data_IF_795794505782
#
_entry.id   IF_795794505782
#
_cell.length_a   1.000
_cell.length_b   1.000
_cell.length_c   1.000
_cell.angle_alpha   90.00
_cell.angle_beta   90.00
_cell.angle_gamma   90.00
#
_symmetry.space_group_name_H-M   'P 1'
#
loop_
_entity.id
_entity.type
_entity.pdbx_description
1 polymer ?
#
# COMPACT_ATOMS: atom_id res chain seq x y z
N UNK A 1 -63.94 16.27 13.86
CA UNK A 1 -64.09 17.44 13.53
C UNK A 1 -62.76 18.41 13.57
N UNK A 2 -62.01 18.59 12.15
CA UNK A 2 -62.14 19.71 10.94
C UNK A 2 -62.43 21.05 11.53
N UNK A 3 -61.28 21.57 11.09
CA UNK A 3 -61.41 22.55 9.84
C UNK A 3 -60.17 23.95 10.11
N UNK A 4 -58.94 23.59 8.81
CA UNK A 4 -58.97 24.76 8.00
C UNK A 4 -57.73 25.65 8.42
N UNK A 5 -57.02 26.14 8.26
CA UNK A 5 -56.46 26.43 6.68
C UNK A 5 -55.45 27.09 6.23
N UNK A 6 -54.35 26.91 5.10
CA UNK A 6 -53.74 27.76 4.39
C UNK A 6 -52.54 27.26 3.81
N UNK A 7 -52.78 26.59 2.43
CA UNK A 7 -52.55 27.42 1.32
C UNK A 7 -50.60 27.43 0.75
N UNK A 8 -50.58 27.30 -0.35
CA UNK A 8 -49.10 26.90 -1.20
C UNK A 8 -49.23 27.95 -2.14
N UNK A 9 -47.93 28.60 -2.48
CA UNK A 9 -48.11 28.81 -4.42
C UNK A 9 -46.47 28.71 -4.55
N UNK A 10 -46.55 28.08 -5.66
CA UNK A 10 -45.10 27.70 -6.45
C UNK A 10 -45.09 28.84 -7.64
N UNK A 11 -43.93 28.44 -8.31
CA UNK A 11 -43.52 28.74 -9.41
C UNK A 11 -41.98 28.93 -9.75
N UNK A 12 -41.00 28.01 -10.38
CA UNK A 12 -39.90 28.28 -10.62
C UNK A 12 -39.82 29.36 -12.44
N UNK A 13 -38.73 29.42 -12.95
CA UNK A 13 -36.68 29.60 -13.11
C UNK A 13 -36.79 30.51 -14.29
N UNK A 14 -35.51 31.17 -14.71
CA UNK A 14 -34.51 31.14 -15.39
C UNK A 14 -33.67 32.57 -15.76
N UNK A 15 -32.43 31.49 -16.22
CA UNK A 15 -31.36 32.58 -17.03
C UNK A 15 -30.34 33.89 -16.63
N UNK A 16 -29.11 33.28 -17.05
CA UNK A 16 -28.35 34.35 -16.78
C UNK A 16 -27.98 35.11 -17.81
N UNK A 17 -27.63 36.15 -18.22
CA UNK A 17 -26.85 36.86 -19.44
C UNK A 17 -25.43 36.54 -19.43
N UNK A 18 -25.07 36.01 -20.33
CA UNK A 18 -23.21 36.32 -21.15
C UNK A 18 -23.10 37.52 -21.61
N UNK A 19 -21.98 38.52 -21.86
CA UNK A 19 -21.42 39.47 -22.32
C UNK A 19 -20.12 39.04 -22.98
N UNK A 20 -20.52 38.96 -24.43
CA UNK A 20 -19.61 39.00 -25.02
C UNK A 20 -19.46 40.21 -26.41
N UNK A 21 -18.45 40.85 -26.14
CA UNK A 21 -18.10 41.80 -27.27
C UNK A 21 -16.83 41.01 -27.98
N UNK A 22 -17.04 41.23 -29.23
CA UNK A 22 -16.15 41.58 -30.48
C UNK A 22 -16.42 43.09 -31.03
N UNK A 23 -15.39 43.34 -31.09
CA UNK A 23 -15.25 44.68 -32.08
C UNK A 23 -13.63 44.66 -32.48
N UNK A 24 -13.63 45.11 -34.17
CA UNK A 24 -12.40 44.43 -35.21
C UNK A 24 -11.84 46.10 -35.55
N UNK A 25 -10.08 45.41 -35.72
CA UNK A 25 -9.52 45.86 -36.26
C UNK A 25 -9.15 47.78 -36.69
N UNK A 26 -8.04 48.64 -35.83
CA UNK A 26 -7.29 49.11 -36.96
C UNK A 26 -5.73 49.11 -36.50
N UNK A 27 -5.16 48.68 -38.15
CA UNK A 27 -3.58 48.81 -38.11
C UNK A 27 -2.99 49.67 -38.47
N UNK A 28 -2.01 50.48 -38.20
CA UNK A 28 -1.20 51.33 -38.54
C UNK A 28 0.86 50.99 -37.90
N UNK A 29 1.52 51.09 -38.98
CA UNK A 29 2.58 50.50 -38.47
C UNK A 29 3.79 51.39 -38.04
N UNK A 30 5.23 50.94 -38.17
CA UNK A 30 6.46 51.43 -37.70
C UNK A 30 7.38 51.53 -36.61
N UNK A 31 8.91 51.22 -36.96
CA UNK A 31 9.15 50.30 -35.56
C UNK A 31 10.43 51.51 -35.06
N UNK A 32 10.94 50.93 -33.52
CA UNK A 32 12.37 50.63 -33.22
C UNK A 32 12.41 49.88 -32.44
N UNK A 33 13.40 48.80 -32.47
CA UNK A 33 14.92 48.90 -31.99
C UNK A 33 15.19 48.54 -30.60
N UNK A 34 15.76 48.03 -29.90
CA UNK A 34 16.58 47.67 -29.33
C UNK A 34 16.41 47.59 -27.51
N UNK A 35 16.74 46.33 -27.06
CA UNK A 35 17.33 45.78 -25.77
C UNK A 35 16.29 45.91 -24.74
N UNK A 36 15.99 45.09 -23.87
CA UNK A 36 15.94 44.62 -22.87
C UNK A 36 16.71 43.14 -22.87
N UNK A 37 17.89 42.28 -22.05
CA UNK A 37 18.31 41.89 -21.13
C UNK A 37 17.41 41.27 -19.92
N UNK A 38 16.02 40.27 -19.99
CA UNK A 38 15.89 40.03 -18.59
C UNK A 38 16.19 38.15 -18.77
N UNK A 39 17.17 37.62 -18.70
CA UNK A 39 17.36 36.42 -18.09
C UNK A 39 16.88 36.67 -16.59
N UNK A 40 16.19 35.93 -16.51
CA UNK A 40 15.76 35.38 -15.25
C UNK A 40 16.28 34.44 -14.62
N UNK A 41 17.16 34.65 -13.84
CA UNK A 41 18.13 33.88 -13.56
C UNK A 41 17.22 33.25 -12.34
N UNK A 42 15.87 32.45 -12.29
CA UNK A 42 14.91 32.19 -11.10
C UNK A 42 14.31 30.99 -11.33
N UNK A 43 14.46 30.49 -10.05
CA UNK A 43 13.89 29.00 -9.75
C UNK A 43 14.15 27.47 -10.36
N UNK A 44 15.28 27.01 -10.54
CA UNK A 44 15.46 25.51 -10.23
C UNK A 44 14.93 25.14 -9.33
N UNK A 45 13.12 25.09 -9.63
CA UNK A 45 12.43 24.37 -8.54
C UNK A 45 12.64 22.82 -8.86
N UNK A 46 13.73 22.48 -8.01
CA UNK A 46 13.34 20.56 -8.13
C UNK A 46 12.19 20.21 -7.63
N UNK A 47 11.44 19.81 -8.80
CA UNK A 47 10.13 19.06 -9.08
C UNK A 47 10.83 17.57 -8.47
N UNK A 48 10.49 17.09 -7.64
CA UNK A 48 10.77 16.04 -6.96
C UNK A 48 9.51 14.75 -7.38
N UNK A 49 9.10 15.06 -8.74
CA UNK A 49 8.50 14.24 -9.32
C UNK A 49 8.26 12.06 -8.83
N UNK A 50 7.86 11.85 -8.26
CA UNK A 50 7.62 10.15 -8.20
C UNK A 50 7.60 9.45 -9.41
N UNK A 51 6.96 10.47 -10.15
CA UNK A 51 7.50 9.55 -11.57
C UNK A 51 8.40 9.44 -12.34
N UNK A 52 9.73 10.35 -11.91
CA UNK A 52 10.63 10.37 -12.72
C UNK A 52 11.67 9.58 -11.60
N UNK A 53 11.71 9.66 -10.51
CA UNK A 53 12.27 8.70 -9.63
C UNK A 53 12.10 6.99 -9.79
N UNK A 54 10.65 6.87 -10.47
CA UNK A 54 10.38 5.21 -10.67
C UNK A 54 10.65 5.35 -11.98
N UNK A 55 10.70 6.06 -13.14
CA UNK A 55 11.13 5.96 -14.16
C UNK A 55 13.09 6.03 -14.25
N UNK A 56 13.38 6.21 -13.12
CA UNK A 56 15.51 5.93 -13.01
C UNK A 56 15.04 4.75 -12.33
N UNK A 57 14.81 4.20 -11.35
CA UNK A 57 14.43 2.91 -11.05
C UNK A 57 14.24 1.89 -11.91
N UNK A 58 13.37 1.92 -13.44
CA UNK A 58 13.13 1.06 -13.87
C UNK A 58 14.07 1.13 -15.02
N UNK A 59 14.64 2.11 -15.72
CA UNK A 59 15.69 2.15 -16.29
C UNK A 59 17.68 1.22 -15.34
N UNK A 60 17.11 1.43 -14.12
CA UNK A 60 19.10 1.09 -13.37
C UNK A 60 18.61 -0.77 -13.60
N UNK A 61 17.13 -1.19 -13.16
CA UNK A 61 16.34 -2.54 -13.44
C UNK A 61 16.69 -3.01 -14.63
N UNK A 62 16.52 -1.94 -15.25
CA UNK A 62 16.85 -2.88 -17.09
C UNK A 62 18.55 -3.08 -17.25
N UNK A 63 19.02 -2.38 -16.52
CA UNK A 63 20.37 -2.15 -16.58
C UNK A 63 21.38 -3.22 -15.97
N UNK A 64 20.47 -3.55 -14.58
CA UNK A 64 20.86 -4.23 -13.82
C UNK A 64 20.85 -6.15 -14.56
N UNK A 65 19.53 -5.94 -15.14
CA UNK A 65 19.68 -7.27 -15.89
C UNK A 65 20.56 -7.53 -17.03
N UNK A 66 20.85 -6.70 -17.87
CA UNK A 66 21.59 -6.30 -18.94
C UNK A 66 22.84 -6.94 -18.76
N UNK A 67 23.27 -6.29 -17.63
CA UNK A 67 24.68 -6.58 -16.94
C UNK A 67 24.83 -8.15 -16.85
N UNK A 68 23.49 -8.61 -15.71
CA UNK A 68 23.90 -9.99 -15.39
C UNK A 68 23.68 -10.82 -16.70
N UNK A 69 22.83 -10.19 -17.77
CA UNK A 69 23.26 -11.18 -18.76
C UNK A 69 24.31 -10.86 -19.43
N UNK A 70 25.53 -10.00 -19.82
CA UNK A 70 26.54 -9.70 -19.94
C UNK A 70 27.36 -10.80 -19.64
N UNK A 71 27.68 -10.72 -18.61
CA UNK A 71 28.12 -11.98 -17.78
C UNK A 71 27.80 -13.39 -17.90
N UNK A 72 27.24 -13.58 -18.94
CA UNK A 72 26.96 -14.71 -19.55
C UNK A 72 26.08 -15.56 -18.66
N UNK A 73 25.22 -15.22 -18.11
CA UNK A 73 24.23 -15.38 -17.37
C UNK A 73 22.92 -15.52 -18.44
N UNK A 74 22.11 -16.72 -18.58
CA UNK A 74 20.87 -17.05 -19.27
C UNK A 74 19.68 -15.64 -18.99
N UNK A 75 19.00 -15.40 -19.62
CA UNK A 75 18.06 -14.66 -19.04
C UNK A 75 17.15 -15.46 -18.14
N UNK A 76 16.95 -16.52 -18.42
CA UNK A 76 16.24 -17.93 -17.73
C UNK A 76 16.23 -18.27 -16.12
N UNK A 77 17.61 -17.54 -16.04
CA UNK A 77 18.42 -17.91 -14.49
C UNK A 77 18.46 -16.17 -14.37
N UNK A 78 19.33 -15.07 -14.98
CA UNK A 78 19.24 -13.76 -14.61
C UNK A 78 18.39 -13.49 -13.76
N UNK A 79 16.76 -13.15 -14.72
CA UNK A 79 15.43 -13.00 -14.01
C UNK A 79 15.24 -13.45 -12.54
N UNK A 80 15.07 -15.10 -12.05
CA UNK A 80 14.80 -15.54 -11.11
C UNK A 80 16.19 -15.01 -10.17
N UNK A 81 17.32 -14.66 -10.36
CA UNK A 81 18.26 -14.58 -9.58
C UNK A 81 18.27 -13.10 -9.26
N UNK A 82 17.48 -11.86 -10.00
CA UNK A 82 17.67 -10.64 -9.68
C UNK A 82 16.35 -10.76 -8.74
N UNK A 83 15.45 -11.72 -8.86
CA UNK A 83 14.53 -11.36 -7.74
C UNK A 83 14.56 -12.36 -6.76
N UNK A 84 15.47 -13.01 -6.34
CA UNK A 84 16.25 -13.54 -5.21
C UNK A 84 17.18 -12.51 -4.30
N UNK A 85 18.02 -11.77 -5.16
CA UNK A 85 18.46 -10.92 -4.43
C UNK A 85 17.35 -9.39 -4.08
N UNK A 86 16.65 -9.23 -4.95
CA UNK A 86 15.82 -7.87 -4.75
C UNK A 86 14.66 -8.18 -3.01
N UNK A 87 14.71 -9.87 -3.08
CA UNK A 87 14.24 -10.37 -2.04
C UNK A 87 14.65 -10.42 -1.08
N UNK A 88 15.72 -10.94 -0.81
CA UNK A 88 16.39 -10.95 0.41
C UNK A 88 16.92 -9.92 0.63
N UNK A 89 17.59 -8.68 -0.11
CA UNK A 89 17.79 -7.46 0.22
C UNK A 89 16.42 -6.06 0.86
N UNK A 90 15.76 -6.47 0.22
CA UNK A 90 14.02 -5.72 0.59
C UNK A 90 13.01 -6.13 1.02
N UNK A 91 12.12 -7.22 0.33
CA UNK A 91 11.18 -7.84 0.44
C UNK A 91 11.62 -8.69 2.29
N UNK A 92 12.57 -9.14 2.16
CA UNK A 92 12.72 -10.44 3.77
C UNK A 92 12.89 -9.77 4.33
N UNK A 93 13.87 -8.66 4.72
CA UNK A 93 13.73 -7.79 5.69
C UNK A 93 12.64 -7.20 6.40
N UNK A 94 12.15 -6.43 5.38
CA UNK A 94 10.63 -5.70 5.70
C UNK A 94 9.52 -6.65 6.46
N UNK A 95 9.66 -7.99 5.82
CA UNK A 95 8.45 -9.35 6.14
C UNK A 95 9.12 -9.48 7.78
N UNK A 96 10.06 -9.75 7.99
CA UNK A 96 10.96 -10.26 9.30
C UNK A 96 10.41 -9.28 9.77
N UNK A 97 11.05 -8.16 10.00
CA UNK A 97 10.12 -6.83 10.96
C UNK A 97 8.65 -7.05 11.17
N UNK A 98 8.19 -6.92 10.01
CA UNK A 98 6.50 -7.01 10.36
C UNK A 98 6.71 -8.57 11.41
N UNK A 99 6.67 -9.43 11.00
CA UNK A 99 7.24 -10.53 12.36
C UNK A 99 7.02 -10.63 13.34
N UNK A 100 8.23 -9.84 13.70
CA UNK A 100 9.04 -9.07 14.79
C UNK A 100 7.94 -8.73 15.82
N UNK A 101 7.39 -7.42 14.90
CA UNK A 101 6.12 -6.35 15.52
C UNK A 101 5.00 -7.19 15.67
N UNK A 102 4.13 -8.43 15.27
CA UNK A 102 3.18 -9.35 15.43
C UNK A 102 3.24 -9.80 16.30
N UNK A 103 4.36 -10.41 16.12
CA UNK A 103 5.12 -11.50 17.78
C UNK A 103 5.13 -10.44 19.04
N UNK A 104 5.61 -9.20 18.86
CA UNK A 104 5.93 -8.68 19.83
C UNK A 104 4.62 -8.05 20.35
N UNK A 105 3.37 -7.99 19.64
CA UNK A 105 2.33 -7.89 20.31
C UNK A 105 1.49 -8.31 20.86
N UNK A 106 1.45 -9.97 20.68
CA UNK A 106 0.44 -10.83 21.83
C UNK A 106 0.69 -10.75 23.03
N UNK A 107 1.64 -10.67 23.58
CA UNK A 107 1.81 -10.13 25.08
C UNK A 107 0.76 -8.95 25.31
N UNK A 108 0.31 -8.03 24.63
CA UNK A 108 -0.38 -7.08 25.01
C UNK A 108 -1.48 -7.16 24.85
N UNK A 109 -2.05 -8.44 24.65
CA UNK A 109 -4.05 -8.80 23.81
C UNK A 109 -4.47 -8.75 25.35
N UNK A 110 -3.87 -9.32 26.48
CA UNK A 110 -4.21 -9.89 27.75
C UNK A 110 -5.26 -7.64 28.13
N UNK A 111 -3.84 -7.28 28.16
CA UNK A 111 -3.95 -5.95 28.76
C UNK A 111 -4.83 -4.93 27.64
N UNK A 112 -4.88 -5.16 26.21
CA UNK A 112 -5.67 -4.47 25.44
C UNK A 112 -7.28 -4.91 25.92
N UNK A 113 -7.29 -6.35 25.71
CA UNK A 113 -8.79 -6.93 26.80
C UNK A 113 -9.22 -6.33 27.59
N UNK A 114 -8.26 -6.05 28.67
CA UNK A 114 -8.77 -5.16 30.24
C UNK A 114 -9.34 -3.78 30.02
N UNK A 115 -8.17 -3.18 29.28
CA UNK A 115 -8.78 -2.20 28.76
C UNK A 115 -10.33 -2.03 28.22
N UNK A 116 -10.59 -3.17 26.80
CA UNK A 116 -12.07 -3.26 26.19
C UNK A 116 -12.73 -3.37 27.21
N UNK A 117 -12.47 -4.23 28.45
CA UNK A 117 -14.16 -4.70 29.41
C UNK A 117 -14.14 -3.10 30.15
N UNK A 118 -13.08 -2.59 30.36
CA UNK A 118 -13.21 -1.44 31.24
C UNK A 118 -14.20 -0.57 30.59
N UNK A 119 -13.91 -0.40 29.55
CA UNK A 119 -14.40 0.68 28.16
C UNK A 119 -15.97 0.43 28.18
N UNK A 120 -16.19 -0.51 27.96
CA UNK A 120 -17.73 -1.64 28.56
C UNK A 120 -18.64 -1.00 29.35
N UNK A 121 -17.59 -1.22 30.47
CA UNK A 121 -18.42 -0.86 31.97
C UNK A 121 -18.37 0.85 32.06
N UNK A 122 -18.01 1.77 31.39
CA UNK A 122 -17.86 3.40 31.79
C UNK A 122 -19.37 3.20 31.33
N UNK A 123 -19.97 3.80 32.10
CA UNK A 123 -21.19 3.96 31.80
C UNK A 123 -21.53 5.34 30.77
N UNK A 124 -20.77 6.37 30.87
CA UNK A 124 -20.34 7.80 30.06
C UNK A 124 -20.23 7.33 28.26
N UNK A 125 -19.30 5.84 28.03
CA UNK A 125 -19.26 5.47 27.11
C UNK A 125 -20.83 4.45 26.23
N UNK A 126 -21.22 3.82 27.58
CA UNK A 126 -22.16 2.57 27.65
C UNK A 126 -23.57 3.28 28.21
N UNK A 127 -23.90 4.39 27.45
CA UNK A 127 -25.36 5.31 28.21
C UNK A 127 -26.70 4.52 27.36
N UNK A 128 -27.55 4.28 28.64
CA UNK A 128 -28.62 3.11 27.58
C UNK A 128 -29.39 3.76 26.71
N UNK A 129 -29.65 5.34 27.05
CA UNK A 129 -30.36 5.75 26.20
C UNK A 129 -30.03 6.53 25.34
N UNK A 130 -28.80 5.86 24.56
CA UNK A 130 -28.00 6.06 23.07
C UNK A 130 -28.34 4.83 22.17
N UNK A 131 -28.51 5.20 20.69
CA UNK A 131 -28.61 3.94 19.64
C UNK A 131 -27.33 2.88 19.79
N UNK A 132 -28.07 1.53 19.99
CA UNK A 132 -27.11 0.23 19.86
C UNK A 132 -25.42 0.46 18.83
N UNK A 133 -26.24 1.36 17.68
CA UNK A 133 -24.75 1.60 16.76
C UNK A 133 -24.11 2.79 17.50
N UNK A 134 -24.46 3.78 17.90
CA UNK A 134 -23.43 5.09 18.37
C UNK A 134 -22.91 4.80 19.67
N UNK A 135 -23.44 3.62 20.14
CA UNK A 135 -22.69 3.25 21.66
C UNK A 135 -21.23 2.47 21.43
N UNK A 136 -21.92 0.80 20.68
CA UNK A 136 -21.14 0.27 19.72
C UNK A 136 -19.67 1.42 19.40
N UNK A 137 -19.86 2.38 18.55
CA UNK A 137 -19.06 2.94 17.83
C UNK A 137 -18.27 3.44 19.02
N UNK A 138 -18.64 4.77 19.87
CA UNK A 138 -17.96 5.25 20.97
C UNK A 138 -16.84 4.63 21.77
N UNK A 139 -17.54 3.07 21.85
CA UNK A 139 -16.83 2.12 22.45
C UNK A 139 -15.75 1.82 22.14
N UNK A 140 -15.70 1.47 20.31
CA UNK A 140 -15.05 1.23 20.01
C UNK A 140 -13.56 1.80 19.57
N UNK A 141 -14.50 3.23 19.35
CA UNK A 141 -13.53 4.47 19.21
C UNK A 141 -12.34 4.89 20.81
N UNK A 142 -13.01 4.07 21.97
CA UNK A 142 -11.95 4.71 23.16
C UNK A 142 -10.92 3.39 23.02
N UNK A 143 -11.96 1.98 23.09
CA UNK A 143 -10.60 1.08 22.88
C UNK A 143 -9.35 1.19 22.00
N UNK A 144 -9.73 1.81 20.34
CA UNK A 144 -9.18 2.22 19.95
C UNK A 144 -7.90 3.38 20.17
N UNK A 145 -8.04 4.18 20.45
CA UNK A 145 -7.83 5.46 21.38
C UNK A 145 -6.64 4.94 22.60
N UNK A 146 -6.85 3.98 23.27
CA UNK A 146 -6.29 3.20 24.50
C UNK A 146 -5.26 1.98 23.73
N UNK A 147 -5.91 1.21 22.55
CA UNK A 147 -4.99 0.66 22.00
C UNK A 147 -4.23 1.55 21.47
N UNK A 148 -4.50 2.33 20.38
CA UNK A 148 -3.25 3.03 20.62
C UNK A 148 -1.79 4.02 21.02
N UNK A 149 -2.62 4.48 22.28
CA UNK A 149 -1.47 4.63 23.46
C UNK A 149 -0.54 3.56 23.71
N UNK A 150 -1.39 2.60 23.83
CA UNK A 150 -0.75 1.26 24.61
C UNK A 150 0.53 0.96 23.27
N UNK A 151 0.20 0.79 22.24
CA UNK A 151 1.36 0.23 21.40
C UNK A 151 2.06 1.11 21.35
N UNK A 152 1.88 2.30 21.45
CA UNK A 152 2.72 3.89 21.25
C UNK A 152 4.08 3.39 22.71
N UNK A 153 3.32 2.90 23.53
CA UNK A 153 4.34 3.52 24.76
C UNK A 153 5.31 2.06 24.39
N UNK A 154 4.78 0.77 23.91
CA UNK A 154 6.12 -0.19 23.38
C UNK A 154 6.62 -0.25 22.17
N UNK A 155 6.40 0.77 21.19
CA UNK A 155 7.21 1.23 20.11
C UNK A 155 6.32 0.55 18.77
N UNK A 156 5.28 -0.24 19.18
CA UNK A 156 4.77 -1.30 18.33
C UNK A 156 3.92 -0.65 18.06
N UNK A 157 3.61 0.61 16.63
CA UNK A 157 2.65 1.23 16.01
C UNK A 157 2.01 0.13 15.09
N UNK A 158 0.78 0.36 15.13
CA UNK A 158 0.22 -0.41 14.19
C UNK A 158 0.90 -0.18 12.04
N UNK A 159 1.30 0.90 11.79
CA UNK A 159 1.28 1.51 10.97
C UNK A 159 2.48 0.76 10.17
N UNK A 160 3.60 0.45 11.41
CA UNK A 160 5.32 -0.44 11.05
C UNK A 160 4.45 -2.02 10.82
N UNK A 161 3.54 -2.17 10.75
CA UNK A 161 3.31 -3.69 9.59
C UNK A 161 2.82 -3.68 9.10
N UNK A 162 2.85 -2.27 8.55
CA UNK A 162 2.48 -2.16 6.65
C UNK A 162 3.85 -1.85 5.69
N UNK A 163 4.78 -2.15 6.79
CA UNK A 163 6.02 -2.29 6.00
C UNK A 163 6.10 -3.12 4.56
N UNK A 164 5.84 -4.53 4.82
CA UNK A 164 5.77 -5.13 3.61
C UNK A 164 5.02 -4.74 2.40
N UNK A 165 4.25 -3.57 2.57
CA UNK A 165 3.50 -3.13 1.04
C UNK A 165 4.50 -2.78 0.69
N UNK A 166 5.70 -2.02 1.09
CA UNK A 166 6.47 -0.84 0.21
C UNK A 166 7.22 -2.02 -0.43
N UNK A 167 7.12 -3.68 -0.18
CA UNK A 167 7.89 -4.56 -0.83
C UNK A 167 6.92 -4.29 -2.66
N UNK A 168 5.70 -4.12 -2.38
CA UNK A 168 5.32 -3.90 -3.85
C UNK A 168 5.93 -3.26 -4.90
N UNK A 169 6.46 -2.44 -4.71
CA UNK A 169 7.50 -1.20 -5.78
C UNK A 169 8.67 -2.03 -5.88
N UNK A 170 9.40 -2.78 -5.74
CA UNK A 170 10.13 -3.64 -6.29
C UNK A 170 9.76 -4.67 -7.72
N UNK A 171 8.47 -5.05 -7.24
CA UNK A 171 7.41 -6.05 -7.85
C UNK A 171 7.48 -5.21 -9.13
N UNK A 172 6.52 -4.38 -9.23
CA UNK A 172 6.04 -3.39 -9.91
C UNK A 172 6.93 -2.71 -10.73
N UNK A 173 8.12 -2.34 -10.31
CA UNK A 173 9.26 -1.51 -11.18
C UNK A 173 10.44 -3.26 -11.82
N UNK A 174 10.34 -4.08 -11.55
CA UNK A 174 10.72 -4.76 -12.37
C UNK A 174 10.09 -5.65 -13.10
N UNK A 175 8.55 -5.82 -13.25
CA UNK A 175 7.29 -6.09 -13.99
C UNK A 175 7.55 -4.94 -14.97
N UNK A 176 7.83 -3.51 -14.95
CA UNK A 176 7.78 -2.71 -16.01
C UNK A 176 9.19 -2.95 -16.65
N UNK A 177 10.18 -2.85 -15.86
CA UNK A 177 11.68 -2.75 -16.61
C UNK A 177 12.13 -4.42 -17.86
N UNK A 178 11.10 -5.27 -17.22
CA UNK A 178 11.03 -6.77 -18.04
C UNK A 178 9.88 -6.48 -18.97
N UNK A 179 9.15 -5.71 -19.02
CA UNK A 179 8.09 -5.69 -19.94
C UNK A 179 8.12 -4.64 -21.11
N UNK A 180 9.44 -3.76 -21.11
CA UNK A 180 9.38 -2.58 -21.77
C UNK A 180 11.47 -3.04 -22.68
N UNK A 181 12.13 -4.29 -21.69
CA UNK A 181 13.39 -5.11 -22.49
C UNK A 181 12.48 -5.77 -23.43
N UNK A 182 11.01 -6.61 -23.36
CA UNK A 182 10.41 -7.45 -24.37
C UNK A 182 9.69 -6.45 -25.23
N UNK A 183 9.49 -5.40 -25.20
CA UNK A 183 8.93 -4.35 -26.49
C UNK A 183 7.46 -4.40 -25.75
N UNK A 184 6.65 -4.81 -25.53
CA UNK A 184 5.24 -4.89 -25.12
C UNK A 184 5.09 -3.28 -24.82
N UNK A 185 3.53 -3.10 -25.47
CA UNK A 185 3.32 -1.78 -25.26
C UNK A 185 3.10 -1.43 -23.62
N UNK A 186 3.44 0.08 -23.19
CA UNK A 186 3.39 0.87 -21.78
C UNK A 186 2.07 0.40 -21.02
N UNK A 187 2.10 -0.07 -19.88
CA UNK A 187 1.03 -0.68 -18.79
C UNK A 187 0.39 0.27 -18.70
N UNK A 188 -0.98 -0.14 -18.12
CA UNK A 188 -2.03 0.56 -17.12
C UNK A 188 -1.45 1.66 -16.43
N UNK A 189 -0.60 0.80 -15.31
CA UNK A 189 0.45 1.17 -14.54
C UNK A 189 1.56 2.50 -14.85
N UNK A 190 2.02 2.70 -16.16
CA UNK A 190 2.95 3.31 -16.64
C UNK A 190 2.32 4.87 -16.76
N UNK A 191 0.77 4.36 -17.26
CA UNK A 191 0.05 5.33 -17.80
C UNK A 191 -0.69 6.10 -16.40
N UNK A 192 -1.16 6.25 -15.86
CA UNK A 192 -1.52 6.49 -14.42
C UNK A 192 -0.39 7.26 -13.27
N UNK A 193 0.32 5.88 -13.67
CA UNK A 193 1.41 7.15 -12.62
C UNK A 193 2.43 7.80 -13.45
N UNK A 194 2.12 8.23 -14.36
CA UNK A 194 3.05 9.43 -15.38
C UNK A 194 4.11 8.70 -15.14
N UNK A 195 4.56 7.59 -15.22
CA UNK A 195 5.55 6.93 -16.02
C UNK A 195 6.29 6.91 -17.48
N UNK A 196 4.50 6.75 -18.50
CA UNK A 196 4.65 6.99 -19.72
C UNK A 196 4.76 8.28 -19.88
N UNK A 197 5.00 9.34 -19.31
CA UNK A 197 5.28 11.13 -19.79
C UNK A 197 6.67 11.48 -19.53
N UNK A 198 7.68 10.65 -19.35
CA UNK A 198 8.57 11.19 -18.55
C UNK A 198 9.97 11.19 -19.63
N UNK A 199 9.76 11.51 -20.67
CA UNK A 199 10.52 11.73 -21.90
C UNK A 199 11.61 10.50 -22.20
N UNK A 200 10.92 9.16 -21.24
CA UNK A 200 12.27 7.95 -21.41
C UNK A 200 11.42 7.64 -22.88
N UNK A 201 11.88 7.24 -24.35
CA UNK A 201 11.54 7.45 -25.10
C UNK A 201 10.21 5.99 -25.48
N UNK A 202 9.98 5.70 -26.28
CA UNK A 202 9.16 4.42 -26.87
C UNK A 202 9.30 3.28 -26.59
N UNK A 203 8.43 2.57 -26.08
CA UNK A 203 8.87 1.30 -25.94
C UNK A 203 9.61 0.13 -26.65
N UNK A 204 10.04 0.69 -27.23
CA UNK A 204 11.17 0.13 -28.34
C UNK A 204 12.26 0.60 -27.88
N UNK A 205 12.83 1.51 -27.17
CA UNK A 205 14.23 2.23 -26.93
C UNK A 205 14.72 1.32 -26.00
N UNK A 206 14.52 0.43 -25.50
CA UNK A 206 14.73 -0.59 -24.53
C UNK A 206 14.56 -1.94 -24.54
N UNK A 207 13.83 -2.68 -25.78
CA UNK A 207 13.77 -3.59 -26.24
C UNK A 207 15.38 -4.15 -26.17
N UNK A 208 15.36 -5.63 -26.03
CA UNK A 208 16.22 -6.50 -26.02
C UNK A 208 16.29 -7.74 -27.13
N UNK A 209 16.37 -7.93 -28.17
CA UNK A 209 16.27 -8.91 -28.56
C UNK A 209 16.99 -10.12 -28.41
N UNK A 210 17.93 -10.18 -27.32
CA UNK A 210 18.07 -11.59 -27.10
C UNK A 210 17.54 -12.00 -25.97
N UNK A 211 16.50 -11.54 -25.50
CA UNK A 211 15.10 -12.34 -24.67
C UNK A 211 14.37 -13.17 -25.87
N UNK A 212 14.42 -12.76 -27.15
CA UNK A 212 13.98 -13.73 -27.92
C UNK A 212 14.08 -15.18 -28.27
N UNK A 213 15.67 -15.43 -27.74
CA UNK A 213 16.13 -16.79 -27.80
C UNK A 213 16.39 -17.14 -26.15
N UNK A 214 16.06 -16.44 -25.02
CA UNK A 214 16.69 -16.60 -23.94
C UNK A 214 16.06 -17.04 -22.98
N UNK A 215 14.89 -18.30 -23.80
CA UNK A 215 13.87 -19.17 -23.16
C UNK A 215 14.73 -20.13 -22.86
N UNK A 216 13.86 -21.29 -22.09
CA UNK A 216 13.82 -22.45 -21.20
C UNK A 216 12.34 -23.25 -21.94
N UNK A 217 12.98 -24.62 -22.00
CA UNK A 217 11.90 -25.37 -22.09
C UNK A 217 11.02 -25.55 -23.52
N UNK A 218 9.69 -25.35 -23.34
CA UNK A 218 8.29 -24.31 -23.72
C UNK A 218 8.30 -23.17 -24.12
N UNK A 219 8.75 -22.39 -23.40
CA UNK A 219 8.75 -21.17 -23.47
C UNK A 219 9.96 -20.81 -23.87
N UNK A 220 10.55 -21.08 -25.34
CA UNK A 220 11.93 -20.70 -25.77
C UNK A 220 12.07 -18.66 -25.98
N UNK A 221 10.62 -18.32 -26.30
CA UNK A 221 10.90 -17.06 -26.50
C UNK A 221 10.52 -16.14 -25.25
N UNK A 222 11.28 -15.34 -24.77
CA UNK A 222 10.82 -14.63 -23.27
C UNK A 222 10.06 -13.14 -23.32
N UNK A 223 10.06 -12.76 -24.76
CA UNK A 223 9.71 -11.67 -25.41
C UNK A 223 7.94 -11.15 -25.34
N UNK A 224 7.56 -12.90 -25.83
CA UNK A 224 6.11 -13.42 -26.74
C UNK A 224 5.30 -13.81 -25.21
N UNK A 225 4.03 -14.29 -25.55
CA UNK A 225 3.28 -14.27 -24.35
C UNK A 225 3.56 -16.02 -24.35
N UNK A 226 3.24 -16.67 -23.25
CA UNK A 226 3.42 -18.28 -23.10
C UNK A 226 2.63 -19.06 -24.20
N UNK A 227 3.26 -19.89 -25.26
CA UNK A 227 1.84 -20.47 -26.34
C UNK A 227 0.97 -21.62 -25.44
N UNK A 228 1.11 -22.06 -24.76
CA UNK A 228 0.81 -23.35 -23.80
C UNK A 228 -0.16 -22.70 -22.09
N UNK A 229 0.52 -21.44 -22.36
CA UNK A 229 -0.13 -20.79 -20.86
C UNK A 229 0.41 -21.36 -19.49
N UNK A 230 1.36 -22.55 -19.78
CA UNK A 230 1.98 -23.20 -18.99
C UNK A 230 2.84 -22.41 -17.61
N UNK A 231 3.02 -21.26 -17.83
CA UNK A 231 3.65 -20.42 -16.83
C UNK A 231 2.77 -19.61 -15.73
N UNK A 232 1.60 -18.89 -16.70
CA UNK A 232 0.52 -18.58 -15.96
C UNK A 232 -0.11 -19.34 -15.12
N UNK A 233 0.05 -20.57 -15.54
CA UNK A 233 -0.73 -21.58 -14.87
C UNK A 233 -0.07 -21.80 -13.31
N UNK A 234 0.98 -21.91 -13.71
CA UNK A 234 2.23 -22.26 -12.67
C UNK A 234 2.27 -21.36 -11.66
N UNK A 235 2.53 -19.88 -11.72
CA UNK A 235 2.07 -18.81 -11.34
C UNK A 235 1.18 -18.74 -10.32
N UNK A 236 -0.08 -19.09 -10.93
CA UNK A 236 -1.41 -19.27 -9.92
C UNK A 236 -1.65 -20.26 -8.95
N UNK A 237 -0.81 -21.58 -9.41
CA UNK A 237 -0.52 -23.00 -8.58
C UNK A 237 0.16 -22.55 -7.30
N UNK A 238 0.95 -21.15 -7.91
CA UNK A 238 2.38 -21.32 -6.51
C UNK A 238 1.52 -20.03 -5.77
N UNK A 239 0.78 -19.05 -6.15
CA UNK A 239 -0.42 -17.80 -5.79
C UNK A 239 -1.31 -19.13 -4.62
N UNK A 240 -1.70 -19.88 -4.94
CA UNK A 240 -3.35 -21.11 -4.53
C UNK A 240 -2.43 -21.41 -3.34
N UNK A 241 -0.89 -22.23 -3.63
CA UNK A 241 -0.07 -22.61 -2.46
C UNK A 241 0.38 -22.08 -1.48
N UNK A 242 0.67 -20.49 -2.25
CA UNK A 242 1.28 -19.63 -0.77
C UNK A 242 -0.15 -19.17 0.08
N UNK A 243 -1.02 -18.70 -0.42
CA UNK A 243 -1.97 -17.84 -0.15
C UNK A 243 -2.71 -18.50 0.62
N UNK A 244 -3.33 -19.87 -0.31
CA UNK A 244 -4.63 -20.35 0.32
C UNK A 244 -4.51 -21.61 1.25
N UNK A 245 -3.36 -21.92 1.17
CA UNK A 245 -3.00 -23.21 2.42
C UNK A 245 -2.59 -23.15 3.12
N UNK A 246 -2.68 -21.35 3.52
CA UNK A 246 -1.99 -20.63 4.60
C UNK A 246 -3.24 -20.18 5.36
N UNK A 247 -4.58 -20.35 5.11
CA UNK A 247 -5.97 -19.73 5.29
C UNK A 247 -6.43 -20.78 6.04
N UNK A 248 -7.31 -20.83 7.37
CA UNK A 248 -7.81 -21.85 7.95
C UNK A 248 -9.56 -22.40 7.31
N UNK A 249 -9.28 -23.17 7.48
CA UNK A 249 -10.35 -23.79 6.35
C UNK A 249 -11.75 -22.92 6.89
N UNK A 250 -12.15 -22.54 7.93
CA UNK A 250 -13.29 -21.40 8.90
C UNK A 250 -13.54 -20.46 7.94
N UNK A 251 -12.14 -19.53 7.70
CA UNK A 251 -11.96 -18.44 7.19
C UNK A 251 -12.65 -18.66 5.62
N UNK A 252 -11.53 -19.26 5.81
CA UNK A 252 -11.99 -19.63 3.28
C UNK A 252 -13.33 -19.68 3.32
N UNK A 253 -14.16 -20.94 4.31
CA UNK A 253 -15.77 -20.74 4.06
C UNK A 253 -16.27 -19.54 4.57
N UNK A 254 -15.98 -18.90 5.39
CA UNK A 254 -16.49 -17.53 5.69
C UNK A 254 -16.26 -16.44 4.74
N UNK A 255 -15.31 -16.80 4.04
CA UNK A 255 -14.93 -15.90 3.04
C UNK A 255 -15.74 -16.13 1.52
N UNK A 256 -16.05 -17.44 1.42
CA UNK A 256 -16.85 -17.92 0.21
C UNK A 256 -18.64 -17.99 0.45
N UNK A 257 -18.82 -17.56 1.64
CA UNK A 257 -20.19 -17.28 1.91
C UNK A 257 -20.44 -15.98 1.77
N UNK A 258 -21.99 -16.24 0.84
CA UNK A 258 -22.53 -15.36 0.67
C UNK A 258 -23.44 -15.08 2.02
N UNK A 259 -23.10 -13.64 2.59
CA UNK A 259 -24.29 -13.25 3.66
C UNK A 259 -25.69 -12.82 3.05
N UNK A 260 -26.60 -12.66 3.99
CA UNK A 260 -27.66 -12.38 3.14
C UNK A 260 -27.83 -10.99 3.55
N UNK A 261 -28.12 -10.31 2.70
CA UNK A 261 -28.86 -8.78 2.79
C UNK A 261 -29.31 -8.44 4.03
N UNK A 262 -28.61 -7.83 5.11
CA UNK A 262 -29.15 -7.38 6.18
C UNK A 262 -27.97 -7.69 7.64
N UNK A 263 -27.11 -8.15 7.45
CA UNK A 263 -26.63 -8.27 8.44
C UNK A 263 -25.50 -7.18 8.81
N UNK A 264 -25.71 -6.75 10.37
CA UNK A 264 -25.59 -5.88 10.97
C UNK A 264 -23.90 -5.52 11.53
N UNK A 265 -23.29 -5.96 10.37
CA UNK A 265 -21.98 -5.90 10.50
C UNK A 265 -21.16 -4.63 10.31
N UNK A 266 -20.47 -4.72 11.45
CA UNK A 266 -19.24 -3.27 11.04
C UNK A 266 -18.54 -3.10 10.13
N UNK A 267 -18.61 -1.43 9.63
CA UNK A 267 -17.55 -0.82 8.22
C UNK A 267 -16.37 -2.05 8.50
N UNK A 268 -15.84 -1.73 9.46
CA UNK A 268 -14.44 -2.56 9.48
C UNK A 268 -14.41 -3.81 9.21
N UNK A 269 -15.15 -4.58 9.53
CA UNK A 269 -15.45 -5.95 9.23
C UNK A 269 -15.94 -6.20 7.94
N UNK A 270 -16.61 -4.84 7.16
CA UNK A 270 -16.58 -5.26 5.89
C UNK A 270 -15.96 -4.89 5.36
N UNK A 271 -14.75 -4.07 5.22
CA UNK A 271 -13.93 -3.46 4.53
C UNK A 271 -12.57 -5.43 4.78
N UNK A 272 -12.67 -5.45 5.99
CA UNK A 272 -11.79 -6.72 6.29
C UNK A 272 -12.22 -8.11 5.40
N UNK A 273 -13.73 -7.79 5.28
CA UNK A 273 -14.67 -9.23 4.35
C UNK A 273 -14.04 -8.75 2.88
N UNK A 274 -13.90 -7.82 2.22
CA UNK A 274 -13.70 -7.05 1.27
C UNK A 274 -12.19 -7.60 0.63
N UNK A 275 -11.32 -6.66 1.49
CA UNK A 275 -10.17 -7.27 1.76
C UNK A 275 -9.53 -8.76 1.29
N UNK A 276 -10.24 -9.71 2.13
CA UNK A 276 -10.38 -11.26 2.46
C UNK A 276 -10.40 -11.65 1.03
N UNK A 277 -11.77 -11.30 -0.02
CA UNK A 277 -12.42 -11.55 -1.54
C UNK A 277 -11.46 -11.47 -2.04
N UNK A 278 -10.98 -10.10 -2.18
CA UNK A 278 -10.34 -9.88 -3.13
C UNK A 278 -9.08 -10.82 -3.11
N UNK A 279 -8.08 -11.14 -1.91
CA UNK A 279 -6.89 -11.74 -1.93
C UNK A 279 -7.57 -13.48 -1.96
N UNK A 280 -8.48 -14.25 -2.27
CA UNK A 280 -9.27 -15.08 -2.45
C UNK A 280 -8.81 -15.17 -3.94
N UNK A 281 -9.06 -14.35 -4.19
CA UNK A 281 -9.34 -14.26 -6.27
C UNK A 281 -7.68 -13.87 -6.86
N UNK A 282 -6.63 -13.24 -6.05
CA UNK A 282 -5.25 -13.38 -6.53
C UNK A 282 -4.55 -14.53 -6.78
N UNK A 283 -4.94 -15.90 -6.88
CA UNK A 283 -4.56 -16.59 -7.89
C UNK A 283 -5.26 -16.68 -9.44
N UNK A 284 -5.97 -15.78 -9.55
CA UNK A 284 -6.70 -16.04 -10.83
C UNK A 284 -5.76 -14.65 -11.84
N UNK A 285 -5.28 -13.98 -10.89
CA UNK A 285 -4.33 -12.63 -11.37
C UNK A 285 -3.27 -12.99 -12.55
N UNK A 286 -2.60 -13.87 -12.27
CA UNK A 286 -1.79 -14.25 -13.71
C UNK A 286 -2.40 -15.05 -15.00
N UNK A 287 -3.68 -15.56 -14.76
CA UNK A 287 -4.53 -15.73 -16.28
C UNK A 287 -5.07 -14.78 -16.61
N UNK A 288 -5.39 -13.73 -15.98
CA UNK A 288 -6.21 -12.74 -16.80
C UNK A 288 -5.22 -11.96 -17.40
N UNK A 289 -3.83 -11.81 -16.94
CA UNK A 289 -2.62 -11.60 -17.48
C UNK A 289 -1.61 -12.13 -18.53
N UNK A 290 -2.59 -13.12 -19.36
CA UNK A 290 -1.78 -14.69 -19.51
C UNK A 290 -0.80 -13.67 -21.05
N UNK A 291 -1.58 -12.80 -21.88
CA UNK A 291 -1.02 -12.27 -23.04
C UNK A 291 0.59 -11.39 -22.34
N UNK A 292 0.59 -11.22 -21.64
CA UNK A 292 2.02 -10.70 -21.21
C UNK A 292 3.35 -11.64 -21.82
N UNK A 293 4.43 -10.45 -21.83
CA UNK A 293 5.69 -11.65 -22.15
C UNK A 293 5.83 -12.78 -20.68
N UNK A 294 6.50 -14.02 -21.51
CA UNK A 294 6.78 -14.85 -20.37
C UNK A 294 8.05 -14.69 -19.46
N UNK A 295 8.48 -13.53 -19.68
CA UNK A 295 9.41 -13.39 -18.90
C UNK A 295 9.36 -12.63 -17.70
N UNK A 296 8.06 -12.11 -17.96
CA UNK A 296 7.33 -11.50 -16.78
C UNK A 296 6.21 -12.65 -15.90
N UNK A 297 6.17 -13.80 -16.25
CA UNK A 297 5.68 -14.98 -15.41
C UNK A 297 6.74 -15.27 -14.79
N UNK A 298 8.14 -15.62 -15.25
CA UNK A 298 9.18 -16.30 -14.94
C UNK A 298 9.52 -15.78 -13.47
N UNK A 299 9.40 -13.84 -14.02
CA UNK A 299 10.10 -13.32 -12.44
C UNK A 299 9.12 -13.31 -11.39
N UNK A 300 7.47 -13.80 -11.68
CA UNK A 300 6.62 -13.41 -10.72
C UNK A 300 6.41 -15.04 -10.52
N UNK A 301 6.33 -15.72 -10.81
CA UNK A 301 6.48 -17.54 -10.47
C UNK A 301 7.58 -17.11 -9.34
N UNK A 302 8.80 -17.25 -9.49
CA UNK A 302 9.59 -17.11 -8.49
C UNK A 302 9.71 -16.30 -7.65
N UNK A 303 9.09 -15.05 -7.75
CA UNK A 303 9.09 -13.87 -6.56
C UNK A 303 7.66 -14.59 -5.90
N UNK A 304 6.74 -15.26 -6.54
CA UNK A 304 5.52 -15.90 -5.20
C UNK A 304 6.22 -17.18 -4.42
N UNK A 305 6.81 -17.82 -5.20
CA UNK A 305 7.59 -18.96 -4.17
C UNK A 305 8.62 -18.58 -3.10
N UNK A 306 9.29 -17.34 -3.61
CA UNK A 306 9.80 -16.82 -2.54
C UNK A 306 8.97 -16.67 -1.15
N UNK A 307 7.84 -16.01 -1.44
CA UNK A 307 6.87 -15.77 -0.19
C UNK A 307 7.22 -16.96 0.80
N UNK A 308 6.99 -18.19 -0.01
CA UNK A 308 6.59 -19.58 0.77
C UNK A 308 8.21 -19.63 1.92
N UNK A 309 9.02 -19.70 0.92
CA UNK A 309 10.93 -19.50 1.28
C UNK A 309 10.64 -18.39 2.70
N UNK A 310 10.27 -17.46 2.82
CA UNK A 310 10.74 -16.55 3.26
C UNK A 310 9.35 -16.95 4.66
N UNK A 311 8.44 -17.14 4.84
CA UNK A 311 7.61 -17.39 5.61
C UNK A 311 8.00 -18.61 6.18
N UNK A 312 8.58 -19.36 5.54
CA UNK A 312 9.49 -20.85 6.51
C UNK A 312 10.32 -20.35 7.22
N UNK A 313 11.34 -19.48 6.65
CA UNK A 313 12.14 -18.99 7.41
C UNK A 313 12.11 -17.81 8.39
N UNK A 314 10.86 -17.08 8.57
CA UNK A 314 10.27 -15.85 9.44
C UNK A 314 9.93 -16.85 10.52
N UNK A 315 9.01 -18.28 10.33
CA UNK A 315 8.53 -19.08 11.68
C UNK A 315 10.19 -19.67 11.92
N UNK A 316 10.76 -19.84 11.88
CA UNK A 316 12.26 -19.97 12.40
C UNK A 316 12.56 -19.33 12.99
N UNK A 317 12.77 -17.63 12.58
CA UNK A 317 13.56 -17.14 12.92
C UNK A 317 13.02 -16.00 14.48
N UNK A 318 11.56 -16.40 14.05
CA UNK A 318 10.61 -15.86 15.32
C UNK A 318 10.03 -16.06 16.53
N UNK A 319 10.96 -16.35 17.30
CA UNK A 319 10.43 -17.66 18.33
C UNK A 319 9.09 -16.91 18.89
N UNK A 320 7.80 -17.55 19.44
CA UNK A 320 6.76 -16.92 20.29
C UNK A 320 7.21 -16.51 21.37
N UNK A 321 6.87 -15.27 21.59
CA UNK A 321 7.09 -14.73 22.75
C UNK A 321 6.16 -14.56 23.60
N UNK A 322 6.33 -15.35 25.21
CA UNK A 322 5.81 -15.19 26.24
C UNK A 322 5.26 -14.01 26.37
N UNK A 323 3.64 -14.03 27.09
CA UNK A 323 3.36 -12.91 27.26
C UNK A 323 3.84 -11.55 29.20
N UNK A 324 4.84 -11.28 28.88
CA UNK A 324 5.34 -10.51 28.91
C UNK A 324 4.94 -9.04 29.66
N UNK A 325 4.30 -8.46 30.69
CA UNK A 325 3.40 -7.40 30.62
C UNK A 325 4.11 -6.13 31.31
N UNK A 326 5.70 -6.40 31.32
CA UNK A 326 6.48 -5.25 32.25
C UNK A 326 6.66 -4.43 31.25
N UNK A 327 6.33 -3.07 31.69
CA UNK A 327 6.30 -1.89 30.66
C UNK A 327 7.79 -1.24 30.59
N UNK A 328 7.83 -0.81 29.00
CA UNK A 328 9.67 -0.85 28.74
C UNK A 328 9.74 0.69 29.83
N UNK A 329 10.86 0.23 30.16
CA UNK A 329 11.46 1.69 30.96
C UNK A 329 11.55 2.82 30.21
N UNK A 330 10.66 3.68 30.50
CA UNK A 330 10.86 5.18 29.81
C UNK A 330 12.36 5.13 29.28
N UNK A 331 12.42 5.59 27.84
CA UNK A 331 13.74 5.94 27.51
C UNK A 331 14.24 7.26 27.88
N UNK A 332 15.14 7.55 29.08
CA UNK A 332 15.14 8.90 29.07
C UNK A 332 14.15 9.65 29.79
N UNK A 333 14.43 9.95 31.07
CA UNK A 333 13.46 10.95 31.82
C UNK A 333 14.60 12.20 30.99
N UNK A 334 13.76 13.02 30.35
CA UNK A 334 14.54 14.45 30.03
C UNK A 334 14.59 14.84 31.21
N UNK A 335 16.12 15.33 31.23
CA UNK A 335 16.33 16.36 32.45
C UNK A 335 15.60 17.77 32.93
N UNK A 336 14.55 17.85 32.35
CA UNK A 336 13.70 19.64 32.41
C UNK A 336 11.73 18.85 32.99
N UNK A 337 12.08 17.44 33.39
CA UNK A 337 10.14 17.65 33.73
C UNK A 337 10.77 17.92 34.81
N UNK A 338 10.61 18.88 35.06
CA UNK A 338 10.70 19.42 36.92
C UNK A 338 9.40 18.80 37.54
N UNK A 339 9.88 17.71 38.82
CA UNK A 339 8.84 17.52 39.66
C UNK A 339 8.19 18.03 40.64
N UNK A 340 7.38 19.54 39.66
CA UNK A 340 6.86 20.37 40.78
C UNK A 340 5.47 19.88 41.32
N UNK A 341 5.39 18.49 41.71
CA UNK A 341 4.19 17.98 42.88
C UNK A 341 4.56 18.19 43.80
N UNK A 342 5.99 18.52 44.72
CA UNK A 342 6.38 18.19 46.35
C UNK A 342 6.12 19.75 46.75
N UNK A 343 5.98 20.68 45.58
CA UNK A 343 5.14 22.31 46.05
C UNK A 343 3.92 22.67 46.69
N UNK A 344 2.97 21.79 46.07
CA UNK A 344 1.29 22.09 46.42
C UNK A 344 1.29 21.29 47.68
N UNK A 345 2.10 20.30 48.29
CA UNK A 345 1.80 19.37 49.40
C UNK A 345 2.36 20.53 50.63
N UNK A 346 3.43 21.52 50.80
CA UNK A 346 4.13 22.38 51.55
C UNK A 346 2.96 23.98 51.35
N UNK A 347 1.96 23.83 50.59
CA UNK A 347 1.22 24.98 50.91
C UNK A 347 0.20 25.06 51.89
N UNK A 348 -0.38 23.75 51.92
CA UNK A 348 -1.65 23.36 52.50
C UNK A 348 -1.38 22.89 53.93
N UNK A 349 -0.31 23.22 54.37
CA UNK A 349 -0.29 22.72 55.69
C UNK A 349 0.45 23.69 56.65
N UNK A 350 0.47 24.79 56.59
CA UNK A 350 1.06 26.32 56.61
C UNK A 350 -0.17 27.32 56.91
N UNK A 351 -1.26 27.07 57.00
CA UNK A 351 -2.23 27.85 57.77
C UNK A 351 -3.75 27.42 58.96
N UNK A 352 -2.60 26.55 59.77
CA UNK A 352 -3.32 26.49 60.86
C UNK A 352 -2.58 25.88 61.68
N UNK A 353 -1.89 27.08 62.56
CA UNK A 353 -1.59 27.56 64.09
C UNK A 353 -0.85 29.22 64.04
#
# INVERSE_FOLDING_TARGET
MSLLRRTAHSISPHARPSLSAINTTRRISHPAILSSLTSSPYANRRNFSVASALGETVTATADALSWAHSAGVPWYVAIPLLAVGVNATIRFPLQLYSARLREARKPLDPLITAWTRRHMMDRSLNDPELPERVRSLRIAGAVEKSRRRILKTWGLQRWKSMAPLLGMVPFVTISEALRRKCGAPLGWISHKIGLGNTGLGPSSSMFDQSLVDGGLFWFTDLASADPYYGLPIICSCILVWSIWARMPKEQLQALLRIQPPGSKMMVTSRLQQLLGRVMLMMPLLPLLFADLPSAIFLYWGTSFALTRVNDFFIQRLVPPKMPDLRAPKPLKEFPFVLKDQSRIAKTSGKKNN
#
